data_IF_769896589057
#
_entry.id   IF_769896589057
#
_cell.length_a   1.000
_cell.length_b   1.000
_cell.length_c   1.000
_cell.angle_alpha   90.00
_cell.angle_beta   90.00
_cell.angle_gamma   90.00
#
_symmetry.space_group_name_H-M   'P 1'
#
loop_
_entity.id
_entity.type
_entity.pdbx_description
1 polymer ?
#
# COMPACT_ATOMS: atom_id res chain seq x y z
N UNK A 1 -46.06 18.07 29.48
CA UNK A 1 -45.66 17.17 30.09
C UNK A 1 -44.11 17.21 30.74
N UNK A 2 -43.30 17.59 31.34
CA UNK A 2 -42.12 17.82 31.13
C UNK A 2 -41.51 16.98 31.73
N UNK A 3 -40.14 16.44 30.38
CA UNK A 3 -39.66 15.80 30.96
C UNK A 3 -38.40 15.74 32.01
N UNK A 4 -38.34 15.87 32.82
CA UNK A 4 -36.96 16.28 34.15
C UNK A 4 -36.09 15.04 34.07
N UNK A 5 -34.70 15.55 33.10
CA UNK A 5 -33.84 14.33 32.75
C UNK A 5 -33.25 14.66 33.87
N UNK A 6 -32.62 13.59 34.71
CA UNK A 6 -32.15 13.86 35.93
C UNK A 6 -30.34 14.56 35.07
N UNK A 7 -29.78 15.24 36.31
CA UNK A 7 -28.67 16.03 35.91
C UNK A 7 -27.25 15.14 35.75
N UNK A 8 -27.28 13.98 36.67
CA UNK A 8 -26.33 12.61 36.70
C UNK A 8 -26.71 11.85 35.58
N UNK A 9 -27.56 11.49 34.49
CA UNK A 9 -27.85 10.78 33.93
C UNK A 9 -27.56 12.07 32.72
N UNK A 10 -27.47 13.00 32.38
CA UNK A 10 -26.92 13.85 31.50
C UNK A 10 -25.50 14.12 31.52
N UNK A 11 -24.81 13.95 32.55
CA UNK A 11 -23.38 14.29 32.55
C UNK A 11 -22.46 12.94 32.49
N UNK A 12 -23.39 11.75 32.45
CA UNK A 12 -22.77 10.16 32.05
C UNK A 12 -23.12 10.10 30.35
N UNK A 13 -24.28 10.92 30.45
CA UNK A 13 -24.45 11.07 28.09
C UNK A 13 -22.81 12.05 27.64
N UNK A 14 -23.06 13.55 28.31
CA UNK A 14 -21.90 13.96 28.08
C UNK A 14 -20.55 13.31 28.19
N UNK A 15 -20.28 12.55 29.02
CA UNK A 15 -18.88 11.56 29.36
C UNK A 15 -18.93 10.95 27.91
N UNK A 16 -19.66 10.01 28.20
CA UNK A 16 -20.40 8.71 27.20
C UNK A 16 -19.73 9.58 25.27
N UNK A 17 -20.50 10.55 25.34
CA UNK A 17 -20.36 10.86 23.83
C UNK A 17 -18.80 12.02 23.80
N UNK A 18 -18.08 12.19 24.63
CA UNK A 18 -16.82 12.52 24.83
C UNK A 18 -15.68 11.57 24.52
N UNK A 19 -16.53 10.33 24.90
CA UNK A 19 -15.13 9.22 25.35
C UNK A 19 -15.91 8.60 23.53
N UNK A 20 -16.35 8.46 22.99
CA UNK A 20 -16.83 8.12 21.66
C UNK A 20 -16.19 9.49 20.49
N UNK A 21 -16.15 10.57 20.42
CA UNK A 21 -14.91 11.11 19.94
C UNK A 21 -13.56 11.38 19.88
N UNK A 22 -13.00 10.42 20.75
CA UNK A 22 -11.19 10.14 21.09
C UNK A 22 -10.91 8.69 20.41
N UNK A 23 -12.13 8.15 19.77
CA UNK A 23 -11.90 6.88 19.13
C UNK A 23 -11.61 6.71 17.98
N UNK A 24 -12.34 7.56 17.39
CA UNK A 24 -12.43 8.22 15.88
C UNK A 24 -11.60 8.12 14.77
N UNK A 25 -10.68 7.65 14.46
CA UNK A 25 -9.59 8.06 13.82
C UNK A 25 -8.30 6.46 13.80
N UNK A 26 -9.21 5.47 12.87
CA UNK A 26 -8.37 4.10 12.35
C UNK A 26 -7.72 4.65 11.41
N UNK A 27 -6.27 4.84 11.07
CA UNK A 27 -5.75 5.49 9.78
C UNK A 27 -4.77 4.36 9.15
N UNK A 28 -5.38 3.10 9.71
CA UNK A 28 -4.70 1.71 8.90
C UNK A 28 -4.79 1.42 8.25
N UNK A 29 -3.71 1.24 7.08
CA UNK A 29 -4.24 1.09 5.55
C UNK A 29 -4.28 -0.23 5.63
N UNK A 30 -5.34 -1.40 5.01
CA UNK A 30 -5.20 -2.64 5.02
C UNK A 30 -4.90 -3.24 3.82
N UNK A 31 -4.66 -4.66 4.03
CA UNK A 31 -4.71 -4.74 2.37
C UNK A 31 -6.30 -4.84 1.10
N UNK A 32 -7.26 -5.10 2.31
CA UNK A 32 -8.53 -4.78 1.22
C UNK A 32 -8.92 -3.67 1.20
N UNK A 33 -8.08 -2.13 1.78
CA UNK A 33 -8.10 -0.89 1.28
C UNK A 33 -7.73 -0.68 -0.14
N UNK A 34 -6.38 -1.14 -0.23
CA UNK A 34 -5.05 -1.43 -1.25
C UNK A 34 -5.91 -2.31 -2.58
N UNK A 35 -6.56 -3.85 -1.96
CA UNK A 35 -6.79 -4.20 -3.16
C UNK A 35 -8.58 -3.91 -3.93
N UNK A 36 -9.10 -2.73 -2.97
CA UNK A 36 -10.47 -2.09 -3.47
C UNK A 36 -10.40 -0.97 -4.18
N UNK A 37 -8.94 -0.47 -4.03
CA UNK A 37 -8.83 0.80 -4.28
C UNK A 37 -8.38 0.72 -6.49
N UNK A 38 -9.41 1.30 -7.44
CA UNK A 38 -8.94 1.19 -8.71
C UNK A 38 -7.72 1.76 -9.09
N UNK A 39 -7.08 0.97 -9.99
CA UNK A 39 -6.33 2.13 -10.75
C UNK A 39 -6.41 2.83 -12.06
N UNK A 40 -6.10 4.10 -11.82
CA UNK A 40 -6.39 4.77 -13.29
C UNK A 40 -5.68 4.02 -14.37
N UNK A 41 -6.23 4.62 -15.58
CA UNK A 41 -5.55 3.59 -16.92
C UNK A 41 -4.44 4.67 -17.50
N UNK A 42 -4.12 5.89 -16.76
CA UNK A 42 -3.02 6.52 -16.89
C UNK A 42 -2.46 7.70 -16.37
N UNK A 43 -1.55 8.42 -16.52
CA UNK A 43 -1.18 9.69 -15.22
C UNK A 43 -0.84 8.70 -13.74
N UNK A 44 -0.40 7.65 -13.63
CA UNK A 44 -0.88 6.22 -12.43
C UNK A 44 0.69 7.46 -11.30
N UNK A 45 -0.12 8.03 -10.28
CA UNK A 45 0.84 8.73 -9.22
C UNK A 45 1.69 7.30 -8.51
N UNK A 46 2.51 7.71 -7.81
CA UNK A 46 3.39 6.55 -7.19
C UNK A 46 2.80 7.41 -5.65
N UNK A 47 2.67 8.25 -5.08
CA UNK A 47 2.12 8.70 -3.94
C UNK A 47 1.04 8.22 -3.80
N UNK A 48 -0.08 7.95 -4.63
CA UNK A 48 -1.29 7.42 -4.42
C UNK A 48 -1.18 6.05 -4.64
N UNK A 49 -0.93 5.77 -5.78
CA UNK A 49 -1.54 4.45 -6.01
C UNK A 49 -0.70 3.47 -6.08
N UNK A 50 1.06 3.59 -6.10
CA UNK A 50 1.94 2.80 -6.14
C UNK A 50 2.29 2.36 -5.16
N UNK A 51 2.51 3.28 -4.12
CA UNK A 51 3.17 3.73 -2.82
C UNK A 51 2.34 2.79 -1.78
N UNK A 52 1.03 2.73 -1.50
CA UNK A 52 0.17 1.92 -0.74
C UNK A 52 0.36 0.66 -0.98
N UNK A 53 0.56 -0.06 -2.31
CA UNK A 53 0.41 -1.45 -2.82
C UNK A 53 1.57 -1.66 -1.97
N UNK A 54 3.28 -0.99 -2.13
CA UNK A 54 3.95 -1.49 -1.85
C UNK A 54 4.56 -1.51 -0.31
N UNK A 55 3.93 -0.24 0.36
CA UNK A 55 4.14 -0.45 1.53
C UNK A 55 3.25 -1.54 2.65
N UNK A 56 2.14 -2.43 1.81
CA UNK A 56 1.21 -2.99 2.92
C UNK A 56 1.54 -4.59 2.60
N UNK A 57 1.70 -4.93 1.00
CA UNK A 57 2.29 -5.88 0.29
C UNK A 57 3.81 -6.17 0.36
N UNK A 58 5.02 -5.30 0.30
CA UNK A 58 6.17 -5.55 -0.02
C UNK A 58 7.12 -5.07 1.10
N UNK A 59 6.87 -4.01 1.91
CA UNK A 59 7.89 -3.05 2.60
C UNK A 59 7.71 -3.73 4.02
N UNK A 60 6.36 -3.71 4.01
CA UNK A 60 5.95 -3.76 5.84
C UNK A 60 5.07 -4.87 5.87
N UNK A 61 5.00 -5.84 4.93
CA UNK A 61 4.69 -6.99 5.00
C UNK A 61 5.58 -7.78 5.33
N UNK A 62 7.01 -7.34 5.84
CA UNK A 62 7.99 -7.95 6.38
C UNK A 62 9.31 -8.54 6.21
N UNK A 63 9.29 -7.93 4.59
CA UNK A 63 10.64 -8.40 3.93
C UNK A 63 11.36 -7.00 3.41
N UNK A 64 11.09 -6.07 2.79
CA UNK A 64 11.38 -4.86 1.89
C UNK A 64 11.29 -3.34 2.33
N UNK A 65 11.77 -3.64 3.75
CA UNK A 65 11.88 -2.35 4.90
C UNK A 65 12.93 -2.36 5.71
N UNK A 66 13.41 -0.93 6.20
CA UNK A 66 14.74 -0.82 7.10
C UNK A 66 13.93 -1.36 8.36
N UNK A 67 15.00 -1.86 9.16
CA UNK A 67 16.14 -1.98 9.24
C UNK A 67 17.48 -2.78 8.40
N UNK A 68 16.51 -3.99 8.04
CA UNK A 68 17.08 -4.76 7.53
C UNK A 68 16.61 -5.66 6.30
N UNK A 69 16.47 -5.14 5.16
CA UNK A 69 15.53 -5.08 3.97
C UNK A 69 16.20 -6.55 3.62
N UNK A 70 15.15 -7.63 2.59
CA UNK A 70 15.60 -8.53 2.14
C UNK A 70 16.07 -8.05 0.77
N UNK A 71 17.58 -8.91 0.66
CA UNK A 71 18.55 -8.36 -0.51
C UNK A 71 19.35 -7.28 -0.34
N UNK A 72 19.05 -6.53 0.78
CA UNK A 72 19.37 -5.19 0.63
C UNK A 72 18.65 -4.17 -0.26
N UNK A 73 16.89 -4.60 -0.37
CA UNK A 73 16.05 -3.67 -1.02
C UNK A 73 14.89 -2.98 -0.48
N UNK A 74 15.22 -2.10 -0.28
CA UNK A 74 14.17 -1.02 0.66
C UNK A 74 13.28 -0.46 -0.24
N UNK A 75 11.85 -0.92 -0.16
CA UNK A 75 10.37 -0.66 -1.42
C UNK A 75 9.59 0.00 -0.38
N UNK A 76 10.62 1.06 1.03
CA UNK A 76 9.54 1.78 1.86
C UNK A 76 9.67 3.28 1.34
N UNK A 77 10.86 3.54 0.36
CA UNK A 77 10.27 4.88 -0.12
C UNK A 77 10.40 5.35 -1.56
N UNK A 78 10.09 6.10 -2.56
CA UNK A 78 10.27 6.10 -3.67
C UNK A 78 11.78 6.21 -4.42
N UNK A 79 12.57 6.61 -3.43
CA UNK A 79 14.42 6.13 -3.63
C UNK A 79 14.73 4.90 -3.93
N UNK A 80 14.31 4.10 -3.03
CA UNK A 80 14.92 2.72 -2.96
C UNK A 80 14.31 1.79 -4.06
N UNK A 81 12.85 2.06 -4.03
CA UNK A 81 12.03 1.79 -5.34
C UNK A 81 12.94 1.69 -6.87
N UNK A 82 13.55 2.88 -6.97
CA UNK A 82 14.19 2.90 -8.11
C UNK A 82 15.59 3.36 -8.04
N UNK A 83 16.31 3.13 -7.05
CA UNK A 83 17.63 2.85 -7.08
C UNK A 83 18.47 2.04 -7.97
N UNK A 84 17.66 0.98 -8.24
CA UNK A 84 18.56 -0.02 -8.87
C UNK A 84 17.92 -0.25 -10.66
N UNK A 85 18.23 0.48 -11.03
CA UNK A 85 17.48 0.33 -12.62
C UNK A 85 17.10 -0.92 -13.08
N UNK A 86 17.72 -2.14 -12.42
CA UNK A 86 17.16 -3.81 -12.71
C UNK A 86 15.77 -3.74 -12.05
N UNK A 87 15.68 -3.46 -10.71
CA UNK A 87 14.09 -3.17 -10.40
C UNK A 87 13.36 -3.04 -10.69
N UNK A 88 13.09 -1.32 -11.32
CA UNK A 88 12.64 -0.77 -11.92
C UNK A 88 13.32 -0.10 -13.36
N UNK A 89 13.25 -0.19 -14.81
CA UNK A 89 13.46 0.67 -16.00
C UNK A 89 12.57 1.08 -16.34
N UNK A 90 12.86 2.66 -15.82
CA UNK A 90 11.89 3.63 -16.40
C UNK A 90 11.40 3.47 -17.90
N UNK A 91 10.16 3.38 -18.43
CA UNK A 91 9.95 3.16 -19.75
C UNK A 91 9.91 1.84 -20.51
N UNK A 92 10.12 0.77 -19.24
CA UNK A 92 10.32 -0.82 -19.63
C UNK A 92 9.92 -1.43 -18.87
N UNK A 93 8.61 -1.73 -18.68
CA UNK A 93 7.95 -2.67 -17.82
C UNK A 93 8.85 -4.06 -17.92
N UNK A 94 8.77 -4.24 -18.90
CA UNK A 94 9.23 -5.91 -19.68
C UNK A 94 10.73 -6.20 -19.43
N UNK A 95 11.63 -4.39 -18.95
CA UNK A 95 12.74 -5.19 -18.21
C UNK A 95 12.85 -4.62 -16.89
N UNK A 96 11.52 -4.98 -16.48
CA UNK A 96 12.01 -4.63 -14.70
C UNK A 96 12.19 -5.66 -13.79
N UNK A 97 12.34 -5.96 -12.74
CA UNK A 97 12.49 -7.10 -11.83
C UNK A 97 11.34 -7.07 -11.67
N UNK A 98 10.72 -6.15 -11.17
CA UNK A 98 9.25 -6.12 -10.25
C UNK A 98 8.59 -6.32 -10.65
N UNK A 99 8.37 -6.22 -12.05
CA UNK A 99 7.18 -7.18 -13.01
C UNK A 99 7.21 -8.31 -13.00
N UNK A 100 8.86 -8.53 -13.23
CA UNK A 100 8.95 -10.33 -13.07
C UNK A 100 8.57 -11.10 -11.74
N UNK A 101 8.58 -10.67 -10.99
CA UNK A 101 8.27 -11.52 -9.41
C UNK A 101 7.13 -11.28 -9.18
N UNK A 102 6.05 -9.92 -9.56
CA UNK A 102 4.72 -9.58 -9.20
C UNK A 102 4.16 -10.33 -10.44
N UNK A 103 4.21 -10.61 -11.38
CA UNK A 103 3.99 -11.45 -13.31
C UNK A 103 4.08 -13.34 -12.43
N UNK A 104 5.15 -13.31 -11.38
CA UNK A 104 5.47 -15.02 -11.41
C UNK A 104 5.94 -15.36 -12.65
N UNK A 105 6.91 -15.21 -13.54
CA UNK A 105 7.10 -15.65 -14.76
C UNK A 105 8.46 -16.73 -14.46
N UNK A 106 8.76 -17.50 -15.17
CA UNK A 106 8.98 -19.23 -14.65
C UNK A 106 10.70 -19.01 -14.50
N UNK A 107 11.43 -17.61 -14.76
CA UNK A 107 12.92 -17.36 -14.28
C UNK A 107 12.72 -16.76 -13.11
N UNK A 108 12.01 -16.26 -12.32
CA UNK A 108 12.00 -15.42 -10.94
C UNK A 108 11.06 -15.84 -10.09
N UNK A 109 11.65 -15.81 -8.66
CA UNK A 109 11.19 -16.40 -7.61
C UNK A 109 9.74 -15.03 -7.90
N UNK A 110 8.39 -15.77 -7.22
CA UNK A 110 7.56 -14.89 -7.09
C UNK A 110 7.75 -13.85 -5.95
N UNK A 111 6.89 -12.99 -6.00
CA UNK A 111 6.77 -11.63 -4.76
C UNK A 111 5.61 -11.61 -4.69
N UNK A 112 5.07 -11.59 -3.14
CA UNK A 112 6.12 -12.27 -2.47
C UNK A 112 6.37 -13.50 -2.28
N UNK A 113 7.39 -14.33 -1.65
CA UNK A 113 6.98 -15.87 -1.46
C UNK A 113 5.91 -16.30 -1.23
N UNK A 114 5.44 -17.65 -2.31
CA UNK A 114 4.25 -18.16 -1.80
C UNK A 114 3.85 -18.72 -0.96
N UNK A 115 2.77 -18.12 -0.19
CA UNK A 115 2.22 -18.45 1.14
C UNK A 115 2.91 -17.56 2.32
N UNK A 116 3.58 -16.69 2.10
CA UNK A 116 4.02 -15.69 2.72
C UNK A 116 3.33 -14.80 3.12
N UNK A 117 2.32 -13.74 1.96
CA UNK A 117 1.58 -13.00 1.89
C UNK A 117 0.47 -12.78 0.49
N UNK A 118 -0.40 -12.09 1.00
CA UNK A 118 -1.39 -11.87 -0.20
C UNK A 118 -0.69 -11.56 -1.67
N UNK A 119 -1.01 -11.89 -2.96
CA UNK A 119 -0.02 -11.48 -3.95
C UNK A 119 -1.09 -10.06 -4.61
N UNK A 120 -0.18 -9.11 -5.15
CA UNK A 120 -0.62 -8.14 -5.96
C UNK A 120 -1.87 -8.50 -6.89
N UNK A 121 -2.93 -7.81 -7.02
CA UNK A 121 -3.94 -8.14 -7.96
C UNK A 121 -3.80 -8.11 -9.09
N UNK A 122 -4.53 -8.16 -10.47
CA UNK A 122 -4.10 -8.23 -11.69
C UNK A 122 -4.41 -6.18 -11.62
N UNK A 123 -5.26 -5.64 -11.44
CA UNK A 123 -5.07 -4.58 -11.46
C UNK A 123 -3.70 -4.02 -11.25
N UNK A 124 -3.40 -4.27 -10.00
CA UNK A 124 -2.40 -4.22 -9.48
C UNK A 124 -1.05 -3.58 -10.10
N UNK A 125 -0.96 -5.31 -10.77
CA UNK A 125 0.05 -5.47 -11.81
C UNK A 125 -0.10 -4.52 -12.66
N UNK A 126 -1.05 -4.05 -13.42
CA UNK A 126 -1.61 -3.22 -14.74
C UNK A 126 -0.72 -1.88 -14.60
N UNK A 127 -1.47 -1.31 -13.20
CA UNK A 127 -1.19 -0.15 -13.11
C UNK A 127 0.46 -0.06 -12.30
N UNK A 128 1.38 -0.84 -12.27
CA UNK A 128 2.98 -0.88 -11.94
C UNK A 128 3.53 -0.61 -12.96
N UNK A 129 2.83 -2.00 -13.90
CA UNK A 129 3.66 -1.54 -15.02
C UNK A 129 3.44 -0.58 -15.93
N UNK A 130 1.86 0.32 -15.72
CA UNK A 130 2.00 1.66 -16.38
C UNK A 130 2.61 2.73 -15.81
N UNK A 131 2.51 2.55 -14.46
CA UNK A 131 3.69 3.37 -13.57
C UNK A 131 5.16 3.29 -14.07
N UNK A 132 5.68 2.00 -14.20
CA UNK A 132 6.94 1.74 -15.51
C UNK A 132 6.74 2.89 -16.42
N UNK A 133 5.97 2.04 -17.33
CA UNK A 133 5.44 3.05 -18.65
C UNK A 133 6.14 4.14 -19.12
N UNK A 134 4.83 4.71 -17.74
CA UNK A 134 5.40 6.30 -17.76
C UNK A 134 6.55 7.41 -17.38
N UNK A 135 7.00 6.42 -17.23
CA UNK A 135 8.75 6.93 -16.35
C UNK A 135 8.85 6.44 -14.88
N UNK A 136 7.94 5.82 -14.39
CA UNK A 136 8.24 5.67 -12.65
C UNK A 136 8.78 6.87 -12.10
N UNK A 137 7.44 7.49 -12.21
CA UNK A 137 7.49 9.38 -11.79
C UNK A 137 7.48 9.19 -10.44
N UNK A 138 7.71 10.22 -9.45
CA UNK A 138 7.44 10.45 -8.22
C UNK A 138 6.49 11.41 -8.47
N UNK A 139 5.49 11.09 -8.53
CA UNK A 139 4.15 12.21 -8.43
C UNK A 139 3.23 11.82 -7.68
#
# INVERSE_FOLDING_TARGET
MNILVNKNILRFLVLITLSIVLISCDDTLTVEDVDSKPMPQSNISFAENIYPILQVKCAFSGCHAQPNPSKGLDLSTYTGVTADPRIVFPREPDHSILVFTIEAIPSYPPMPPVGYAKPVTNEQIRGIRKWIEEGALNN
#
